data_IF_422978660334
#
_entry.id   IF_422978660334
#
_cell.length_a   1.000
_cell.length_b   1.000
_cell.length_c   1.000
_cell.angle_alpha   90.00
_cell.angle_beta   90.00
_cell.angle_gamma   90.00
#
_symmetry.space_group_name_H-M   'P 1'
#
loop_
_entity.id
_entity.type
_entity.pdbx_description
1 polymer ?
#
# COMPACT_ATOMS: atom_id res chain seq x y z
N UNK A 1 16.41 11.03 -2.17
CA UNK A 1 15.63 11.81 -1.13
C UNK A 1 14.66 13.15 -1.86
N UNK A 2 14.41 13.65 -2.18
CA UNK A 2 13.42 14.79 -2.57
C UNK A 2 12.35 14.23 -3.13
N UNK A 3 12.86 13.36 -3.91
CA UNK A 3 11.34 12.88 -4.38
C UNK A 3 10.56 11.82 -3.06
N UNK A 4 11.47 11.29 -2.67
CA UNK A 4 10.88 10.42 -1.50
C UNK A 4 10.25 11.15 -0.82
N UNK A 5 10.69 11.81 0.01
CA UNK A 5 9.74 13.39 0.74
C UNK A 5 8.60 13.64 0.19
N UNK A 6 8.53 13.89 -1.37
CA UNK A 6 7.37 14.63 -1.92
C UNK A 6 6.13 13.14 -1.91
N UNK A 7 6.39 12.19 -1.88
CA UNK A 7 5.72 11.05 -1.78
C UNK A 7 4.79 10.66 -0.74
N UNK A 8 5.72 10.83 0.39
CA UNK A 8 5.32 10.88 1.71
C UNK A 8 4.40 12.02 2.15
N UNK A 9 4.59 13.32 1.46
CA UNK A 9 4.25 14.13 2.22
C UNK A 9 2.84 14.70 1.68
N UNK A 10 3.00 14.19 0.09
CA UNK A 10 1.76 14.29 -0.33
C UNK A 10 0.78 13.22 -0.53
N UNK A 11 1.44 12.34 0.10
CA UNK A 11 0.46 11.07 0.62
C UNK A 11 0.04 11.15 1.68
N UNK A 12 0.61 11.79 3.17
CA UNK A 12 0.38 12.43 4.11
C UNK A 12 -1.26 13.14 4.12
N UNK A 13 -1.18 14.03 3.41
CA UNK A 13 -1.88 15.35 2.81
C UNK A 13 -3.53 14.71 2.44
N UNK A 14 -3.21 13.69 1.54
CA UNK A 14 -4.02 12.54 0.46
C UNK A 14 -4.60 12.05 1.61
N UNK A 15 -3.90 11.37 2.78
CA UNK A 15 -4.70 10.55 3.57
C UNK A 15 -5.33 11.29 4.69
N UNK A 16 -5.26 12.83 4.85
CA UNK A 16 -6.00 13.78 5.73
C UNK A 16 -7.26 13.96 4.87
N UNK A 17 -7.20 14.10 4.10
CA UNK A 17 -8.80 14.37 3.13
C UNK A 17 -9.54 13.02 3.12
N UNK A 18 -8.64 11.82 2.88
CA UNK A 18 -9.31 10.56 2.83
C UNK A 18 -9.82 10.50 3.96
N UNK A 19 -9.31 10.64 5.06
CA UNK A 19 -9.76 10.21 6.35
C UNK A 19 -11.26 11.58 6.93
N UNK A 20 -10.79 12.78 6.34
CA UNK A 20 -11.68 14.07 6.38
C UNK A 20 -13.48 13.28 5.78
N UNK A 21 -12.94 13.16 4.50
CA UNK A 21 -14.05 12.61 3.80
C UNK A 21 -14.93 11.53 4.31
N UNK A 22 -14.11 10.28 4.55
CA UNK A 22 -14.60 9.17 4.95
C UNK A 22 -15.24 9.42 6.65
N UNK A 23 -14.69 10.07 7.31
CA UNK A 23 -14.76 10.23 8.69
C UNK A 23 -14.02 9.03 9.69
N UNK A 24 -13.08 8.37 8.88
CA UNK A 24 -12.43 7.15 9.43
C UNK A 24 -11.43 7.85 10.64
N UNK A 25 -11.57 7.06 11.33
CA UNK A 25 -10.87 7.10 12.64
C UNK A 25 -9.36 6.47 12.86
N UNK A 26 -8.38 6.82 11.64
CA UNK A 26 -7.46 6.34 11.36
C UNK A 26 -6.38 5.94 12.75
N UNK A 27 -6.95 6.28 13.87
CA UNK A 27 -5.99 6.08 15.11
C UNK A 27 -6.21 5.16 16.13
N UNK A 28 -7.85 4.40 15.18
CA UNK A 28 -8.60 3.18 15.47
C UNK A 28 -7.50 1.79 15.67
N UNK A 29 -6.50 0.98 16.67
CA UNK A 29 -5.87 -0.10 16.19
C UNK A 29 -5.83 -0.63 14.69
N UNK A 30 -7.53 -1.23 14.56
CA UNK A 30 -7.83 -1.94 13.84
C UNK A 30 -7.72 -1.16 12.67
N UNK A 31 -8.33 0.16 12.26
CA UNK A 31 -8.02 0.79 11.24
C UNK A 31 -6.42 0.95 10.80
N UNK A 32 -5.43 1.23 11.78
CA UNK A 32 -4.35 1.81 11.20
C UNK A 32 -3.38 0.29 11.32
N UNK A 33 -3.92 -0.35 11.42
CA UNK A 33 -2.84 -1.84 11.45
C UNK A 33 -3.62 -1.87 9.75
N UNK A 34 -5.06 -2.30 9.30
CA UNK A 34 -5.00 -2.62 7.84
C UNK A 34 -5.04 -1.75 6.97
N UNK A 35 -4.17 -0.43 7.44
CA UNK A 35 -3.99 0.86 6.50
C UNK A 35 -2.25 0.28 6.38
N UNK A 36 -1.73 0.20 7.06
CA UNK A 36 -0.34 -0.17 7.03
C UNK A 36 -0.26 -1.35 6.17
N UNK A 37 -1.12 -2.85 6.61
CA UNK A 37 -1.08 -3.64 5.93
C UNK A 37 -1.45 -3.41 4.29
N UNK A 38 -1.94 -2.71 3.94
CA UNK A 38 -2.27 -1.99 2.52
C UNK A 38 -1.07 -1.21 2.03
N UNK A 39 -0.89 -0.26 2.81
CA UNK A 39 0.52 0.77 2.19
C UNK A 39 1.76 -0.18 1.97
N UNK A 40 2.18 -0.66 3.24
CA UNK A 40 3.45 -1.67 2.57
C UNK A 40 3.17 -3.03 1.48
N UNK A 41 1.60 -3.69 1.93
CA UNK A 41 1.79 -4.51 0.04
C UNK A 41 1.60 -3.75 -0.81
N UNK A 42 1.70 -2.56 -1.74
CA UNK A 42 1.36 -1.85 -2.76
C UNK A 42 2.83 -1.66 -2.36
N UNK A 43 4.02 -1.03 -1.60
CA UNK A 43 5.08 -0.81 -2.29
C UNK A 43 5.72 -1.85 -1.64
N UNK A 44 5.81 -3.22 -1.12
CA UNK A 44 6.90 -4.62 -1.94
C UNK A 44 6.05 -4.50 -3.28
N UNK A 45 5.02 -4.95 -3.60
CA UNK A 45 4.54 -5.18 -4.99
C UNK A 45 5.53 -4.45 -6.23
N UNK A 46 5.26 -3.18 -6.05
CA UNK A 46 5.75 -2.22 -7.33
C UNK A 46 7.19 -2.53 -6.80
N UNK A 47 7.44 -2.05 -5.42
CA UNK A 47 9.19 -1.90 -5.41
C UNK A 47 9.41 -3.69 -6.00
N UNK A 48 9.07 -4.25 -5.08
CA UNK A 48 9.82 -5.61 -5.83
C UNK A 48 9.26 -5.98 -7.39
N UNK A 49 8.59 -5.94 -7.87
CA UNK A 49 8.27 -5.53 -9.69
C UNK A 49 9.17 -5.04 -9.85
N UNK A 50 9.42 -3.61 -9.96
CA UNK A 50 10.17 -2.59 -10.46
C UNK A 50 12.31 -3.17 -10.29
N UNK A 51 12.55 -3.66 -8.88
CA UNK A 51 13.65 -4.55 -8.81
C UNK A 51 13.70 -5.82 -9.64
N UNK A 52 13.15 -6.14 -9.75
CA UNK A 52 13.36 -8.01 -10.60
C UNK A 52 12.41 -8.49 -11.50
N UNK A 53 11.89 -6.80 -12.24
CA UNK A 53 11.32 -7.55 -13.25
C UNK A 53 11.38 -8.06 -14.17
N UNK A 54 12.50 -8.55 -14.26
CA UNK A 54 13.30 -9.62 -15.35
C UNK A 54 13.25 -11.19 -14.56
N UNK A 55 13.39 -11.53 -13.36
CA UNK A 55 13.14 -12.52 -12.65
C UNK A 55 11.91 -12.97 -12.12
N UNK A 56 10.72 -11.77 -11.90
CA UNK A 56 9.87 -12.51 -10.81
C UNK A 56 8.39 -12.25 -12.26
N UNK A 57 7.51 -13.10 -12.07
CA UNK A 57 6.58 -13.37 -12.90
C UNK A 57 5.39 -12.54 -12.40
N UNK A 58 4.74 -11.81 -13.27
CA UNK A 58 3.90 -10.64 -12.92
C UNK A 58 2.30 -11.83 -12.11
N UNK A 59 2.40 -13.39 -12.60
CA UNK A 59 1.33 -13.76 -11.96
C UNK A 59 1.79 -14.01 -10.51
N UNK A 60 2.95 -14.19 -10.14
CA UNK A 60 3.30 -14.69 -8.78
C UNK A 60 3.09 -13.35 -8.40
N UNK A 61 3.32 -11.94 -8.53
CA UNK A 61 2.87 -10.80 -8.14
C UNK A 61 1.17 -10.75 -7.40
N UNK A 62 0.22 -10.96 -8.33
CA UNK A 62 -0.41 -11.15 -8.37
C UNK A 62 -1.67 -12.04 -7.64
N UNK A 63 -0.80 -13.04 -7.01
CA UNK A 63 -0.82 -14.03 -6.52
C UNK A 63 -0.78 -14.25 -4.90
N UNK A 64 0.99 -13.35 -4.51
CA UNK A 64 0.82 -12.47 -3.93
C UNK A 64 -0.56 -11.15 -3.20
N UNK A 65 -0.60 -10.91 -3.81
CA UNK A 65 -1.94 -9.59 -4.42
C UNK A 65 -2.96 -10.58 -3.21
N UNK A 66 -3.35 -11.47 -3.93
CA UNK A 66 -4.89 -12.20 -3.43
C UNK A 66 -4.86 -13.00 -2.26
N UNK A 67 -3.48 -13.67 -2.30
CA UNK A 67 -3.36 -14.06 -0.96
C UNK A 67 -3.35 -13.07 0.42
N UNK A 68 -2.94 -11.91 0.23
CA UNK A 68 -3.08 -10.72 1.46
C UNK A 68 -4.51 -10.54 1.37
N UNK A 69 -4.88 -10.23 0.67
CA UNK A 69 -6.03 -9.75 0.46
C UNK A 69 -7.45 -10.88 1.00
N UNK A 70 -6.63 -12.07 0.69
CA UNK A 70 -7.34 -12.88 1.20
C UNK A 70 -7.80 -13.12 2.57
N UNK A 71 -6.11 -13.16 2.79
CA UNK A 71 -5.90 -13.31 4.56
C UNK A 71 -6.11 -11.96 5.64
N UNK A 72 -6.60 -10.80 4.68
CA UNK A 72 -7.41 -9.83 5.33
C UNK A 72 -8.85 -9.78 5.37
N UNK A 73 -9.66 -10.55 4.33
CA UNK A 73 -10.90 -10.58 4.55
C UNK A 73 -11.23 -11.90 5.31
N UNK A 74 -10.23 -12.84 5.34
CA UNK A 74 -10.48 -14.28 6.28
C UNK A 74 -10.39 -13.50 7.92
N UNK A 75 -9.20 -12.64 8.06
CA UNK A 75 -9.14 -12.00 9.54
C UNK A 75 -10.18 -11.14 9.84
N UNK A 76 -10.98 -10.27 8.99
CA UNK A 76 -12.06 -9.93 9.53
C UNK A 76 -13.27 -10.54 9.56
N UNK A 77 -13.49 -11.93 8.57
CA UNK A 77 -14.41 -12.64 9.32
C UNK A 77 -14.99 -13.58 10.37
N UNK A 78 -13.67 -13.81 11.04
CA UNK A 78 -13.26 -14.30 12.20
C UNK A 78 -13.31 -12.90 13.25
N UNK A 79 -13.38 -12.16 13.13
CA UNK A 79 -13.61 -10.47 13.67
C UNK A 79 -14.98 -10.24 13.61
N UNK A 80 -16.24 -10.86 13.05
CA UNK A 80 -17.31 -10.35 12.35
C UNK A 80 -17.20 -9.09 11.97
N UNK A 81 -16.47 -8.26 11.31
CA UNK A 81 -16.30 -6.74 10.90
C UNK A 81 -16.89 -6.76 9.42
N UNK A 82 -17.85 -5.68 9.51
CA UNK A 82 -18.40 -5.38 7.91
C UNK A 82 -17.38 -4.42 7.41
N UNK A 83 -16.49 -5.31 6.56
CA UNK A 83 -15.55 -4.45 6.03
C UNK A 83 -15.77 -4.27 4.36
N UNK A 84 -17.11 -3.92 3.78
CA UNK A 84 -18.05 -3.89 2.90
C UNK A 84 -18.37 -2.50 2.51
N UNK A 85 -17.97 -1.72 3.42
CA UNK A 85 -18.26 -0.02 3.01
C UNK A 85 -17.86 0.18 1.75
N UNK A 86 -18.04 1.52 1.22
CA UNK A 86 -17.46 2.10 -0.20
C UNK A 86 -16.41 2.73 0.16
N UNK A 87 -16.56 3.54 1.69
CA UNK A 87 -15.22 4.09 2.16
C UNK A 87 -14.04 3.32 2.41
N UNK A 88 -14.63 2.17 3.18
CA UNK A 88 -13.27 1.05 3.62
C UNK A 88 -12.78 0.77 2.26
N UNK A 89 -13.32 0.18 1.45
CA UNK A 89 -12.87 0.41 0.07
C UNK A 89 -12.08 1.18 -0.52
N UNK A 90 -12.62 2.30 -0.53
CA UNK A 90 -11.83 3.70 -1.13
C UNK A 90 -10.54 3.87 -0.61
N UNK A 91 -10.41 3.85 0.65
CA UNK A 91 -9.40 3.84 1.93
C UNK A 91 -8.31 3.15 1.28
N UNK A 92 -8.61 1.91 1.59
CA UNK A 92 -7.89 0.52 1.12
C UNK A 92 -7.40 1.50 -0.51
N UNK A 93 -7.98 1.47 -1.06
CA UNK A 93 -7.00 1.65 -2.26
C UNK A 93 -6.43 2.99 -2.49
N UNK A 94 -6.46 3.75 -1.92
CA UNK A 94 -5.60 5.16 -1.58
C UNK A 94 -4.36 4.45 -0.81
N UNK A 95 -4.33 4.05 0.44
CA UNK A 95 -3.40 3.14 0.92
C UNK A 95 -2.48 2.34 -0.02
N UNK A 96 -3.15 1.48 -0.98
CA UNK A 96 -2.46 0.54 -1.37
C UNK A 96 -1.68 1.48 -2.67
N UNK A 97 -2.50 2.36 -3.17
CA UNK A 97 -1.95 3.55 -4.73
C UNK A 97 -0.70 4.06 -3.43
N UNK A 98 -1.14 5.11 -2.65
CA UNK A 98 0.33 5.25 -2.16
C UNK A 98 1.26 4.31 -1.59
N UNK A 99 1.31 3.28 -1.14
CA UNK A 99 2.04 2.72 -1.21
C UNK A 99 2.94 2.26 -2.00
N UNK A 100 2.18 1.74 -3.24
CA UNK A 100 2.61 1.62 -4.86
C UNK A 100 3.77 2.62 -4.92
N UNK A 101 2.93 4.11 -5.21
CA UNK A 101 3.96 4.89 -5.69
C UNK A 101 5.02 5.12 -4.59
N UNK A 102 5.15 5.08 -3.68
CA UNK A 102 6.39 5.16 -2.88
C UNK A 102 7.41 4.00 -3.25
N UNK A 103 6.67 2.68 -2.99
CA UNK A 103 7.61 1.55 -3.33
C UNK A 103 8.33 1.55 -4.57
N UNK A 104 7.63 2.36 -5.50
CA UNK A 104 8.47 2.54 -7.18
C UNK A 104 9.79 3.60 -7.38
N UNK A 105 9.24 4.92 -6.15
CA UNK A 105 10.41 5.64 -6.19
C UNK A 105 11.77 5.26 -5.14
N UNK A 106 11.39 4.45 -4.14
CA UNK A 106 12.45 4.16 -3.60
C UNK A 106 13.40 3.35 -4.18
N UNK A 107 12.53 2.24 -5.06
CA UNK A 107 13.24 1.16 -5.39
C UNK A 107 13.95 1.59 -6.81
N UNK A 108 13.60 2.82 -7.23
CA UNK A 108 14.24 3.52 -9.08
C UNK A 108 15.25 4.44 -8.30
N UNK A 109 15.50 4.70 -6.59
CA UNK A 109 16.57 5.31 -6.30
C UNK A 109 17.51 4.58 -5.79
N UNK A 110 17.23 3.48 -5.29
CA UNK A 110 18.41 2.59 -4.98
C UNK A 110 18.79 1.59 -6.31
N UNK A 111 18.20 0.94 -7.35
CA UNK A 111 18.64 0.91 -8.27
C UNK A 111 19.23 1.74 -9.54
N UNK A 112 19.03 2.98 -9.43
CA UNK A 112 19.97 4.11 -9.54
C UNK A 112 21.54 4.18 -9.05
N UNK A 113 21.19 3.96 -7.86
CA UNK A 113 22.71 3.87 -6.71
C UNK A 113 23.62 2.88 -7.31
N UNK A 114 22.69 1.25 -7.05
CA UNK A 114 23.40 0.19 -7.91
C UNK A 114 24.21 0.06 -9.33
N UNK A 115 23.27 1.05 -10.23
CA UNK A 115 23.92 0.88 -11.29
C UNK A 115 25.32 1.85 -11.41
N UNK A 116 25.55 2.71 -10.81
CA UNK A 116 26.27 4.24 -10.72
C UNK A 116 27.63 3.69 -9.76
N UNK A 117 27.44 2.71 -8.79
CA UNK A 117 28.72 1.60 -8.68
C UNK A 117 29.42 1.00 -9.45
#
# INVERSE_FOLDING_TARGET
>A
MKAIGFVIVAGLIGLYFVNAAFKVEIFEKEILIHSAIRFFTGFFLIGVLFLYAHKIKLKSLIYLVLALILADDVLDYFRNINSFSAEAILHSFYMLFWGSMAGYIVMKQIRKRMDSQ
#
